data_IF_359497534613
#
_entry.id   IF_359497534613
#
_cell.length_a   1.000
_cell.length_b   1.000
_cell.length_c   1.000
_cell.angle_alpha   90.00
_cell.angle_beta   90.00
_cell.angle_gamma   90.00
#
_symmetry.space_group_name_H-M   'P 1'
#
loop_
_entity.id
_entity.type
_entity.pdbx_description
1 polymer ?
#
# COMPACT_ATOMS: atom_id res chain seq x y z
N UNK A 1 -42.61 75.71 -21.26
CA UNK A 1 -43.66 75.91 -20.22
C UNK A 1 -43.62 75.51 -18.97
N UNK A 2 -43.03 75.84 -17.78
CA UNK A 2 -43.29 76.33 -16.32
C UNK A 2 -43.10 75.12 -15.80
N UNK A 3 -42.00 74.68 -14.58
CA UNK A 3 -41.72 75.24 -13.21
C UNK A 3 -42.41 73.84 -12.51
N UNK A 4 -42.13 73.50 -11.35
CA UNK A 4 -41.25 74.24 -10.33
C UNK A 4 -40.53 73.02 -9.51
N UNK A 5 -39.47 73.06 -8.76
CA UNK A 5 -38.90 73.07 -7.36
C UNK A 5 -39.84 72.98 -6.63
N UNK A 6 -39.12 72.12 -5.66
CA UNK A 6 -38.77 72.30 -3.93
C UNK A 6 -38.92 71.15 -3.53
N UNK A 7 -37.66 70.38 -2.80
CA UNK A 7 -36.90 71.09 -1.88
C UNK A 7 -36.71 70.52 -0.73
N UNK A 8 -35.49 70.26 0.08
CA UNK A 8 -34.72 69.89 1.11
C UNK A 8 -35.42 69.01 2.07
N UNK A 9 -34.50 68.03 2.25
CA UNK A 9 -33.34 67.17 3.68
C UNK A 9 -32.97 66.30 3.44
N UNK A 10 -31.58 66.84 4.32
CA UNK A 10 -30.68 65.75 4.41
C UNK A 10 -31.47 64.96 6.21
N UNK A 11 -30.81 63.45 5.72
CA UNK A 11 -30.43 63.10 6.77
C UNK A 11 -29.37 61.75 6.44
N UNK A 12 -28.33 61.94 6.95
CA UNK A 12 -27.47 61.53 6.81
C UNK A 12 -27.45 60.16 7.89
N UNK A 13 -27.77 58.90 7.62
CA UNK A 13 -27.62 57.80 8.50
C UNK A 13 -26.43 57.09 8.44
N UNK A 14 -25.06 57.12 8.91
CA UNK A 14 -24.12 55.99 8.84
C UNK A 14 -24.69 54.60 9.27
N UNK A 15 -24.57 53.72 8.66
CA UNK A 15 -24.62 52.07 8.83
C UNK A 15 -23.45 51.92 8.93
N UNK A 16 -22.97 51.64 9.70
CA UNK A 16 -21.82 50.66 10.12
C UNK A 16 -22.11 49.37 9.25
N UNK A 17 -21.73 49.13 8.45
CA UNK A 17 -21.60 47.58 7.42
C UNK A 17 -20.50 46.88 8.72
N UNK A 18 -21.06 46.07 9.52
CA UNK A 18 -20.35 45.13 10.24
C UNK A 18 -20.05 43.87 9.16
N UNK A 19 -19.08 43.77 8.53
CA UNK A 19 -18.09 42.76 7.60
C UNK A 19 -18.08 41.43 8.83
N UNK A 20 -19.42 41.03 8.77
CA UNK A 20 -19.07 39.26 9.49
C UNK A 20 -18.38 38.78 8.18
N UNK A 21 -17.06 38.23 8.49
CA UNK A 21 -16.87 37.33 8.11
C UNK A 21 -16.96 36.30 8.21
N UNK A 22 -18.01 35.92 6.95
CA UNK A 22 -18.41 34.46 7.68
C UNK A 22 -17.66 33.61 6.72
N UNK A 23 -16.44 33.05 7.88
CA UNK A 23 -15.63 31.68 7.47
C UNK A 23 -16.70 30.96 7.31
N UNK A 24 -16.56 29.99 6.33
CA UNK A 24 -17.19 28.60 6.08
C UNK A 24 -16.33 27.89 7.06
N UNK A 25 -17.02 27.74 8.55
CA UNK A 25 -17.32 26.35 9.22
C UNK A 25 -18.31 25.49 9.04
N UNK A 26 -17.53 24.79 7.50
CA UNK A 26 -18.33 23.64 7.50
C UNK A 26 -18.04 22.35 8.56
N UNK A 27 -18.76 22.98 9.55
CA UNK A 27 -19.11 22.23 11.28
C UNK A 27 -20.76 21.09 10.36
N UNK A 28 -20.59 20.60 9.01
CA UNK A 28 -21.08 19.33 9.04
C UNK A 28 -20.73 18.22 10.11
N UNK A 29 -21.41 17.92 10.28
CA UNK A 29 -21.70 16.48 11.40
C UNK A 29 -20.92 14.93 10.94
N UNK A 30 -19.94 15.92 9.87
CA UNK A 30 -19.15 14.15 8.59
C UNK A 30 -18.22 14.29 8.82
N UNK A 31 -17.11 13.79 9.70
CA UNK A 31 -15.24 14.16 9.40
C UNK A 31 -14.73 14.31 8.46
N UNK A 32 -13.58 14.87 8.12
CA UNK A 32 -13.06 15.15 7.16
C UNK A 32 -12.89 13.85 6.15
N UNK A 33 -13.18 14.13 4.56
CA UNK A 33 -13.13 12.91 3.76
C UNK A 33 -11.59 12.28 2.98
N UNK A 34 -11.35 11.30 3.56
CA UNK A 34 -9.90 11.10 3.01
C UNK A 34 -10.15 9.98 1.93
N UNK A 35 -9.54 9.73 0.62
CA UNK A 35 -9.53 8.51 -0.36
C UNK A 35 -8.38 8.23 0.09
N UNK A 36 -8.65 6.69 -0.17
CA UNK A 36 -7.46 5.51 0.02
C UNK A 36 -7.52 4.44 -0.43
N UNK A 37 -6.43 4.31 -1.14
CA UNK A 37 -6.43 3.10 -2.36
C UNK A 37 -5.67 2.07 -1.19
N UNK A 38 -6.27 0.73 -1.82
CA UNK A 38 -6.14 -0.86 -1.78
C UNK A 38 -5.79 -1.49 -2.36
N UNK A 39 -5.60 -2.82 -1.89
CA UNK A 39 -5.46 -4.28 -2.75
C UNK A 39 -6.11 -5.00 -1.99
N UNK A 40 -7.31 -5.59 -2.60
CA UNK A 40 -8.12 -6.73 -1.93
C UNK A 40 -7.69 -7.84 -1.90
N UNK A 41 -6.56 -7.84 -0.76
CA UNK A 41 -6.13 -9.09 -0.37
C UNK A 41 -5.34 -9.00 1.53
N UNK A 42 -5.21 -9.70 1.88
CA UNK A 42 -5.19 -9.73 3.48
C UNK A 42 -4.25 -8.21 3.81
N UNK A 43 -3.26 -8.17 2.74
CA UNK A 43 -1.99 -7.29 3.25
C UNK A 43 -2.49 -5.80 3.02
N UNK A 44 -2.90 -5.75 2.34
CA UNK A 44 -3.59 -4.42 1.63
C UNK A 44 -4.63 -3.99 2.21
N UNK A 45 -5.51 -4.92 2.63
CA UNK A 45 -6.85 -4.43 3.08
C UNK A 45 -7.24 -4.66 5.00
N UNK A 46 -6.25 -5.43 5.80
CA UNK A 46 -6.60 -5.69 7.00
C UNK A 46 -6.58 -4.43 7.81
N UNK A 47 -5.34 -3.65 7.95
CA UNK A 47 -5.45 -2.30 8.38
C UNK A 47 -6.73 -1.20 8.65
N UNK A 48 -6.99 -1.33 7.12
CA UNK A 48 -8.05 -0.48 6.65
C UNK A 48 -9.40 -1.04 7.16
N UNK A 49 -9.79 -2.41 7.27
CA UNK A 49 -10.97 -3.14 7.38
C UNK A 49 -10.95 -3.31 9.03
N UNK A 50 -10.05 -3.37 9.89
CA UNK A 50 -10.07 -2.79 11.20
C UNK A 50 -10.12 -1.80 11.75
N UNK A 51 -9.43 -0.35 11.24
CA UNK A 51 -10.15 0.70 10.95
C UNK A 51 -11.21 1.19 10.98
N UNK A 52 -12.10 0.28 10.26
CA UNK A 52 -13.41 0.70 10.00
C UNK A 52 -14.19 0.19 11.58
N UNK A 53 -14.03 -1.23 11.66
CA UNK A 53 -14.81 -2.24 12.58
C UNK A 53 -14.32 -1.44 13.76
N UNK A 54 -13.49 -1.04 14.07
CA UNK A 54 -13.00 -0.35 15.61
C UNK A 54 -13.66 1.18 15.54
N UNK A 55 -14.16 1.35 14.82
CA UNK A 55 -14.29 3.23 14.51
C UNK A 55 -13.14 3.94 14.55
N UNK A 56 -11.92 3.51 14.21
CA UNK A 56 -10.57 4.05 14.27
C UNK A 56 -10.48 5.57 13.36
N UNK A 57 -11.38 5.84 12.59
CA UNK A 57 -11.29 6.65 11.37
C UNK A 57 -12.37 8.26 12.03
N UNK A 58 -13.66 7.86 12.78
CA UNK A 58 -14.08 9.01 13.17
C UNK A 58 -14.10 9.57 14.84
N UNK A 59 -12.82 8.63 15.45
CA UNK A 59 -12.47 9.18 16.53
C UNK A 59 -10.87 9.85 16.18
N UNK A 60 -10.87 10.31 14.77
CA UNK A 60 -10.05 10.91 14.43
C UNK A 60 -10.50 12.21 13.86
N UNK A 61 -11.63 12.23 14.23
CA UNK A 61 -12.28 12.87 12.49
C UNK A 61 -12.05 12.91 11.28
N UNK A 62 -12.18 11.56 10.75
CA UNK A 62 -11.88 11.08 9.24
C UNK A 62 -13.04 10.41 8.77
N UNK A 63 -13.37 10.53 7.53
CA UNK A 63 -14.14 9.83 6.70
C UNK A 63 -13.85 9.52 5.51
N UNK A 64 -13.35 7.95 5.60
CA UNK A 64 -12.39 7.03 4.52
C UNK A 64 -13.34 6.98 3.13
N UNK A 65 -12.91 7.72 1.80
CA UNK A 65 -13.69 6.94 0.88
C UNK A 65 -12.12 5.76 0.41
N UNK A 66 -12.40 4.52 0.65
CA UNK A 66 -11.82 3.40 0.20
C UNK A 66 -12.38 2.98 -1.68
N UNK A 67 -10.82 3.12 -2.14
CA UNK A 67 -11.21 2.11 -3.67
C UNK A 67 -10.03 1.27 -3.53
N UNK A 68 -10.86 -0.19 -4.67
CA UNK A 68 -9.94 -0.95 -4.73
C UNK A 68 -9.22 -0.45 -5.83
N UNK A 69 -7.73 -1.09 -6.16
CA UNK A 69 -6.66 -1.41 -7.17
C UNK A 69 -6.37 -2.90 -7.26
N UNK A 70 -5.74 -3.04 -8.65
CA UNK A 70 -5.14 -4.20 -8.92
C UNK A 70 -3.46 -4.58 -8.39
N UNK A 71 -2.80 -3.05 -8.22
CA UNK A 71 -1.74 -3.28 -7.78
C UNK A 71 -0.91 -1.80 -7.20
N UNK A 72 -0.08 -2.16 -6.45
CA UNK A 72 1.05 -0.66 -5.87
C UNK A 72 0.85 0.08 -7.27
N UNK A 73 1.51 0.16 -8.14
CA UNK A 73 1.88 1.23 -9.04
C UNK A 73 0.76 1.95 -9.80
N UNK A 74 -0.43 1.44 -9.86
CA UNK A 74 -1.70 2.14 -10.58
C UNK A 74 -2.01 3.22 -9.28
N UNK A 75 -2.11 2.98 -7.73
CA UNK A 75 -2.39 3.66 -7.16
C UNK A 75 -1.29 4.70 -6.67
N UNK A 76 0.12 4.48 -7.20
CA UNK A 76 0.53 6.02 -7.56
C UNK A 76 0.58 6.81 -8.34
N UNK A 77 -0.16 6.24 -9.59
CA UNK A 77 -0.53 7.03 -10.75
C UNK A 77 -2.02 7.77 -10.05
N UNK A 78 -2.84 7.28 -9.55
CA UNK A 78 -3.81 7.62 -8.54
C UNK A 78 -3.62 8.91 -7.64
N UNK A 79 -2.41 8.77 -7.06
CA UNK A 79 -2.08 9.69 -6.06
C UNK A 79 -1.48 10.79 -7.01
N UNK A 80 -0.48 10.49 -8.19
CA UNK A 80 0.03 11.71 -8.53
C UNK A 80 -0.86 12.87 -9.21
N UNK A 81 -2.19 11.89 -9.58
CA UNK A 81 -3.40 12.90 -10.62
C UNK A 81 -4.13 13.62 -9.61
N UNK A 82 -3.90 12.96 -8.14
CA UNK A 82 -4.41 13.49 -6.89
C UNK A 82 -6.05 12.68 -6.98
N UNK A 83 -6.26 11.99 -7.36
CA UNK A 83 -7.17 10.79 -7.14
C UNK A 83 -7.54 10.22 -5.77
N UNK A 84 -6.02 9.62 -5.63
CA UNK A 84 -6.06 9.55 -3.94
C UNK A 84 -4.97 10.42 -2.84
N UNK A 85 -5.21 10.32 -1.84
CA UNK A 85 -4.57 10.84 -0.64
C UNK A 85 -3.64 10.28 -0.82
N UNK A 86 -4.20 8.66 0.22
CA UNK A 86 -3.26 7.70 0.73
C UNK A 86 -3.59 6.56 -0.31
N UNK A 87 -2.64 5.65 -0.19
CA UNK A 87 -2.47 4.12 -0.96
C UNK A 87 -1.88 2.77 -0.35
N UNK A 88 -1.45 1.76 -0.51
CA UNK A 88 -0.98 0.67 0.25
C UNK A 88 -0.01 0.19 -1.23
N UNK A 89 1.68 0.12 -0.61
CA UNK A 89 2.23 -0.81 -1.54
C UNK A 89 2.80 -1.91 -1.17
N UNK A 90 2.97 -3.00 -1.91
CA UNK A 90 3.80 -4.04 -1.27
C UNK A 90 4.93 -3.65 -1.50
N UNK A 91 6.10 -5.00 -1.33
CA UNK A 91 7.71 -4.50 -1.03
C UNK A 91 8.13 -4.58 -2.58
N UNK A 92 7.57 -5.15 -3.38
CA UNK A 92 8.29 -4.82 -5.51
C UNK A 92 7.66 -3.52 -5.61
N UNK A 93 7.19 -2.39 -5.09
CA UNK A 93 6.30 -1.32 -5.82
C UNK A 93 7.36 -0.02 -4.89
N UNK A 94 8.45 -0.68 -3.98
CA UNK A 94 8.80 0.76 -3.41
C UNK A 94 10.18 1.51 -4.17
N UNK A 95 10.57 0.72 -5.14
CA UNK A 95 10.89 1.55 -6.08
C UNK A 95 10.38 3.18 -6.79
N UNK A 96 9.06 3.06 -6.01
CA UNK A 96 7.93 4.63 -6.48
C UNK A 96 8.66 5.29 -5.63
N UNK A 97 8.60 5.15 -3.89
CA UNK A 97 8.66 6.26 -3.44
C UNK A 97 10.34 6.57 -3.34
N UNK A 98 11.45 5.57 -3.32
CA UNK A 98 12.70 5.52 -3.71
C UNK A 98 13.22 6.33 -5.00
N UNK A 99 12.03 7.09 -5.30
CA UNK A 99 12.22 7.89 -6.90
C UNK A 99 11.55 9.19 -6.42
N UNK A 100 11.01 9.13 -5.40
CA UNK A 100 10.16 10.29 -4.69
C UNK A 100 8.85 10.56 -5.25
N UNK A 101 8.31 9.51 -6.12
CA UNK A 101 6.89 9.48 -6.22
C UNK A 101 5.75 9.67 -4.79
N UNK A 102 6.25 8.84 -3.88
CA UNK A 102 5.26 8.77 -3.14
C UNK A 102 6.40 9.01 -1.57
N UNK A 103 5.66 9.51 -1.00
CA UNK A 103 6.40 9.51 0.72
C UNK A 103 5.08 8.33 1.79
N UNK A 104 6.73 7.24 2.60
CA UNK A 104 5.77 6.18 3.12
C UNK A 104 5.37 6.85 4.41
N UNK A 105 4.53 6.51 4.47
CA UNK A 105 3.59 6.85 6.11
C UNK A 105 3.77 6.21 7.30
N UNK A 106 3.51 4.95 6.83
CA UNK A 106 3.60 3.23 7.79
C UNK A 106 4.20 2.21 7.33
N UNK A 107 5.32 1.70 8.05
CA UNK A 107 5.21 0.10 7.62
C UNK A 107 3.64 -0.66 8.36
N UNK A 108 3.55 -1.60 7.41
CA UNK A 108 2.10 -2.43 7.66
C UNK A 108 2.28 -3.65 8.28
N UNK A 109 3.21 -4.52 7.80
CA UNK A 109 3.76 -5.87 7.81
C UNK A 109 4.86 -6.01 6.98
N UNK A 110 5.29 -7.04 7.54
CA UNK A 110 6.67 -7.82 6.23
C UNK A 110 6.32 -8.87 5.61
N UNK A 111 5.94 -8.79 4.33
CA UNK A 111 5.81 -9.46 3.52
C UNK A 111 6.02 -10.98 2.99
N UNK A 112 5.71 -11.97 3.26
CA UNK A 112 6.15 -13.62 3.27
C UNK A 112 5.21 -13.88 2.07
N UNK A 113 4.61 -13.76 1.24
CA UNK A 113 3.14 -13.98 0.53
C UNK A 113 4.04 -13.88 -1.37
N UNK A 114 5.02 -14.08 -1.40
CA UNK A 114 5.37 -13.93 -2.98
C UNK A 114 5.83 -15.22 -3.16
N UNK A 115 5.90 -15.89 -4.49
CA UNK A 115 6.19 -17.32 -4.51
C UNK A 115 6.27 -17.05 -6.29
N UNK A 116 7.77 -17.49 -6.56
CA UNK A 116 7.76 -18.28 -7.75
C UNK A 116 7.11 -19.79 -7.97
N UNK A 117 5.95 -19.58 -8.65
CA UNK A 117 5.12 -21.02 -8.99
C UNK A 117 5.66 -21.44 -10.34
N UNK A 118 5.85 -22.84 -10.47
CA UNK A 118 5.74 -23.84 -12.22
C UNK A 118 4.86 -24.70 -12.01
N UNK A 119 4.69 -25.07 -13.25
CA UNK A 119 3.73 -26.22 -13.74
C UNK A 119 4.63 -27.41 -13.04
N UNK A 120 3.16 -28.34 -12.45
CA UNK A 120 3.53 -29.78 -12.60
C UNK A 120 4.33 -30.59 -13.85
N UNK A 121 5.85 -31.03 -13.93
CA UNK A 121 5.78 -31.64 -15.25
C UNK A 121 6.82 -30.80 -16.35
N UNK A 122 6.69 -28.97 -15.84
CA UNK A 122 7.33 -28.36 -16.32
C UNK A 122 9.16 -28.84 -16.39
N UNK A 123 9.35 -29.16 -15.84
CA UNK A 123 10.58 -29.37 -15.44
C UNK A 123 11.54 -28.35 -14.66
N UNK A 124 10.30 -27.38 -13.79
CA UNK A 124 11.25 -26.22 -13.21
C UNK A 124 11.05 -26.80 -12.16
N UNK A 125 12.13 -26.72 -11.00
CA UNK A 125 11.89 -27.05 -9.82
C UNK A 125 13.18 -26.82 -8.99
N UNK A 126 14.00 -25.61 -9.32
CA UNK A 126 14.86 -24.23 -8.61
C UNK A 126 15.14 -23.43 -10.02
N UNK A 127 15.27 -21.74 -9.27
CA UNK A 127 14.99 -20.66 -9.95
C UNK A 127 16.32 -21.22 -11.22
N UNK A 128 17.36 -21.95 -11.18
CA UNK A 128 17.91 -22.25 -12.82
C UNK A 128 17.15 -22.73 -14.10
N UNK A 129 16.43 -23.84 -13.07
CA UNK A 129 15.76 -24.46 -14.51
C UNK A 129 14.60 -23.32 -14.94
N UNK A 130 14.53 -22.01 -14.86
CA UNK A 130 13.41 -20.92 -15.32
C UNK A 130 13.79 -20.39 -16.45
N UNK A 131 15.56 -20.52 -17.05
CA UNK A 131 16.02 -20.45 -18.65
C UNK A 131 15.18 -20.95 -19.76
N UNK A 132 15.35 -20.09 -20.42
CA UNK A 132 13.88 -20.30 -21.44
C UNK A 132 12.49 -20.59 -21.15
N UNK A 133 12.55 -20.21 -20.25
CA UNK A 133 10.75 -19.89 -20.15
C UNK A 133 10.15 -19.41 -19.73
N UNK A 134 8.46 -19.13 -19.90
CA UNK A 134 7.71 -18.23 -20.28
C UNK A 134 7.04 -18.51 -18.91
N UNK A 135 7.19 -17.10 -18.36
CA UNK A 135 6.74 -16.43 -16.85
C UNK A 135 5.72 -15.73 -17.07
N UNK A 136 4.78 -15.81 -16.54
CA UNK A 136 3.69 -14.28 -16.30
C UNK A 136 4.06 -14.06 -14.97
N UNK A 137 3.50 -12.19 -14.94
CA UNK A 137 4.60 -11.67 -13.72
C UNK A 137 3.74 -10.27 -13.96
N UNK A 138 2.88 -9.98 -12.76
CA UNK A 138 2.47 -8.33 -12.61
C UNK A 138 3.72 -7.37 -12.40
N UNK A 139 3.73 -6.89 -13.87
CA UNK A 139 5.12 -5.65 -13.83
C UNK A 139 5.16 -4.73 -12.94
N UNK A 140 6.28 -4.37 -12.00
CA UNK A 140 6.76 -3.49 -10.95
C UNK A 140 6.21 -3.49 -9.94
N UNK A 141 5.46 -5.44 -9.49
CA UNK A 141 5.15 -5.48 -8.03
C UNK A 141 5.85 -6.10 -7.49
N UNK A 142 5.81 -7.35 -6.64
CA UNK A 142 6.51 -8.19 -5.63
C UNK A 142 6.79 -9.41 -6.23
N UNK A 143 5.81 -9.72 -7.22
CA UNK A 143 5.80 -10.67 -8.25
C UNK A 143 7.18 -10.46 -8.99
N UNK A 144 7.36 -8.95 -9.82
CA UNK A 144 8.44 -8.98 -10.72
C UNK A 144 9.99 -9.09 -9.51
N UNK A 145 9.43 -8.39 -8.60
CA UNK A 145 10.66 -8.59 -7.88
C UNK A 145 11.32 -9.83 -7.48
N UNK A 146 10.69 -10.82 -6.94
CA UNK A 146 11.20 -11.87 -6.21
C UNK A 146 11.24 -12.66 -7.80
N UNK A 147 11.02 -12.72 -8.59
CA UNK A 147 11.16 -13.01 -10.07
C UNK A 147 12.89 -12.76 -10.18
N UNK A 148 12.97 -11.62 -10.43
CA UNK A 148 14.00 -10.82 -10.58
C UNK A 148 15.73 -11.75 -9.53
N UNK A 149 14.97 -11.03 -8.18
CA UNK A 149 15.68 -11.77 -6.86
C UNK A 149 16.28 -13.36 -7.30
N UNK A 150 15.02 -14.15 -7.97
CA UNK A 150 15.80 -15.64 -8.19
C UNK A 150 16.49 -15.39 -9.23
N UNK A 151 16.33 -15.21 -10.54
CA UNK A 151 16.94 -15.19 -11.85
C UNK A 151 18.47 -15.06 -11.13
N UNK A 152 18.93 -14.03 -10.35
CA UNK A 152 20.16 -13.30 -10.21
C UNK A 152 20.38 -14.17 -9.47
N UNK A 153 20.16 -14.95 -8.36
CA UNK A 153 20.29 -15.65 -7.38
C UNK A 153 21.04 -17.14 -7.88
N UNK A 154 20.26 -17.52 -9.45
CA UNK A 154 20.99 -18.15 -10.29
C UNK A 154 22.05 -18.00 -11.02
N UNK A 155 21.97 -16.86 -11.40
CA UNK A 155 23.49 -16.10 -12.36
C UNK A 155 22.56 -16.12 -13.87
N UNK A 156 20.95 -15.63 -13.90
CA UNK A 156 20.61 -15.55 -15.23
C UNK A 156 20.12 -14.02 -15.25
N UNK A 157 19.73 -13.67 -16.34
CA UNK A 157 19.42 -12.30 -16.57
C UNK A 157 17.78 -12.68 -16.95
N UNK A 158 17.52 -11.25 -17.16
CA UNK A 158 15.94 -11.33 -17.51
C UNK A 158 16.02 -11.81 -18.84
N UNK A 159 17.05 -11.48 -19.80
CA UNK A 159 16.60 -11.80 -21.07
C UNK A 159 17.23 -13.84 -20.95
N UNK A 160 17.33 -14.15 -20.21
CA UNK A 160 17.06 -16.10 -20.20
C UNK A 160 16.07 -16.11 -20.18
N UNK A 161 15.16 -15.56 -20.12
CA UNK A 161 13.59 -15.87 -19.45
C UNK A 161 12.33 -15.22 -20.60
N UNK A 162 11.53 -15.74 -21.15
CA UNK A 162 10.48 -15.28 -21.81
C UNK A 162 9.36 -14.22 -20.24
N UNK A 163 9.61 -13.33 -19.83
CA UNK A 163 8.55 -12.88 -19.59
C UNK A 163 7.80 -12.11 -19.99
N UNK A 164 6.04 -12.27 -19.50
CA UNK A 164 5.00 -12.07 -19.97
C UNK A 164 4.30 -10.96 -18.69
N UNK A 165 4.11 -9.53 -19.21
CA UNK A 165 3.87 -8.72 -18.02
C UNK A 165 2.29 -9.44 -18.53
N UNK A 166 1.49 -8.77 -17.09
CA UNK A 166 -0.18 -8.94 -17.32
C UNK A 166 -0.51 -8.35 -15.68
N UNK A 167 -2.14 -8.50 -15.73
CA UNK A 167 -2.79 -7.84 -14.58
C UNK A 167 -2.29 -9.53 -13.20
N UNK A 168 -2.81 -9.37 -11.95
CA UNK A 168 -2.40 -10.37 -11.31
C UNK A 168 -3.64 -10.92 -11.86
N UNK A 169 -5.23 -10.85 -11.73
CA UNK A 169 -6.16 -12.00 -11.92
C UNK A 169 -5.60 -12.74 -13.95
N UNK A 170 -4.92 -11.93 -14.63
CA UNK A 170 -4.75 -12.28 -15.96
C UNK A 170 -3.31 -13.78 -15.75
N UNK A 171 -2.93 -13.55 -14.40
CA UNK A 171 -1.59 -14.51 -14.07
C UNK A 171 -2.32 -15.77 -13.98
N UNK A 172 -3.50 -15.60 -12.96
CA UNK A 172 -4.25 -17.03 -12.27
C UNK A 172 -5.03 -17.51 -13.52
N UNK A 173 -5.46 -16.81 -14.38
CA UNK A 173 -5.92 -17.62 -15.67
C UNK A 173 -5.23 -18.22 -16.37
N UNK A 174 -3.84 -17.78 -17.12
CA UNK A 174 -2.82 -17.61 -17.94
C UNK A 174 -2.37 -18.96 -17.32
N UNK A 175 -2.36 -19.21 -16.17
CA UNK A 175 -1.18 -20.04 -15.60
C UNK A 175 -2.20 -21.40 -15.22
N UNK A 176 -3.60 -21.14 -14.76
CA UNK A 176 -4.71 -22.05 -14.75
C UNK A 176 -4.64 -23.05 -16.26
N UNK A 177 -4.79 -22.07 -17.18
CA UNK A 177 -4.80 -22.76 -18.73
C UNK A 177 -3.81 -23.25 -19.43
N UNK A 178 -2.77 -22.94 -18.93
CA UNK A 178 -1.36 -23.95 -19.31
C UNK A 178 -0.87 -22.71 -20.42
N UNK A 179 -1.19 -21.58 -20.47
CA UNK A 179 -0.48 -20.97 -21.61
C UNK A 179 0.93 -19.97 -20.76
N UNK A 180 1.61 -20.65 -19.99
CA UNK A 180 2.83 -20.07 -19.22
C UNK A 180 3.23 -21.39 -18.45
N UNK A 181 4.41 -21.31 -18.77
CA UNK A 181 5.55 -22.16 -17.65
C UNK A 181 5.50 -22.62 -16.43
N UNK A 182 5.55 -20.67 -15.76
CA UNK A 182 5.65 -20.72 -14.07
C UNK A 182 4.70 -18.97 -13.88
N UNK A 183 4.78 -19.03 -13.02
CA UNK A 183 4.65 -17.31 -12.67
C UNK A 183 4.67 -17.00 -11.09
N UNK A 184 5.18 -15.80 -11.30
CA UNK A 184 5.51 -14.89 -10.29
C UNK A 184 4.34 -14.25 -9.38
N UNK A 185 3.76 -14.43 -7.92
CA UNK A 185 2.91 -13.89 -7.88
C UNK A 185 2.63 -14.09 -6.14
N UNK A 186 1.69 -13.88 -5.69
CA UNK A 186 1.40 -14.04 -4.18
C UNK A 186 0.22 -14.54 -4.06
N UNK A 187 0.17 -14.69 -2.55
CA UNK A 187 -1.16 -15.32 -1.80
C UNK A 187 -1.88 -13.90 -1.68
N UNK A 188 -3.14 -14.32 -1.75
CA UNK A 188 -3.97 -15.61 -1.75
C UNK A 188 -4.38 -15.79 -3.53
N UNK A 189 -3.33 -15.19 -4.50
CA UNK A 189 -3.93 -15.37 -5.78
C UNK A 189 -3.43 -17.05 -5.91
N UNK A 190 -2.51 -17.26 -5.42
CA UNK A 190 -1.65 -19.04 -5.45
C UNK A 190 -2.98 -19.76 -4.94
N UNK A 191 -3.84 -19.67 -4.03
CA UNK A 191 -5.05 -20.27 -3.88
C UNK A 191 -6.08 -20.71 -4.50
N UNK A 192 -6.37 -19.67 -5.68
CA UNK A 192 -6.99 -19.67 -6.84
C UNK A 192 -6.48 -20.56 -8.15
N UNK A 193 -5.30 -19.98 -7.97
CA UNK A 193 -4.41 -21.15 -9.00
C UNK A 193 -4.86 -22.70 -8.45
N UNK A 194 -3.92 -22.67 -7.63
CA UNK A 194 -4.21 -24.32 -6.70
C UNK A 194 -5.66 -25.06 -6.94
N UNK A 195 -6.71 -24.68 -6.77
CA UNK A 195 -7.88 -25.12 -7.52
C UNK A 195 -8.28 -25.57 -9.12
N UNK A 196 -7.27 -24.89 -9.08
CA UNK A 196 -7.31 -25.87 -10.81
C UNK A 196 -5.87 -26.40 -11.29
N UNK A 197 -4.93 -26.08 -10.27
CA UNK A 197 -3.52 -27.05 -10.42
C UNK A 197 -3.17 -27.00 -9.39
N UNK A 198 -3.63 -28.35 -8.28
CA UNK A 198 -3.47 -28.30 -6.98
C UNK A 198 -2.19 -28.65 -6.96
N UNK A 199 -1.29 -29.79 -8.16
CA UNK A 199 -0.01 -30.12 -7.82
C UNK A 199 1.50 -29.01 -8.41
N UNK A 200 0.81 -27.92 -8.36
CA UNK A 200 1.76 -26.82 -8.25
C UNK A 200 3.22 -26.78 -7.61
N UNK A 201 4.01 -26.38 -8.23
CA UNK A 201 5.66 -26.53 -7.67
C UNK A 201 5.94 -24.73 -7.15
N UNK A 202 6.24 -25.10 -5.79
CA UNK A 202 6.47 -23.37 -5.52
C UNK A 202 8.25 -23.84 -5.22
N UNK A 203 8.84 -22.61 -6.76
CA UNK A 203 10.17 -22.97 -7.14
C UNK A 203 10.89 -21.82 -5.88
N UNK A 204 10.23 -20.88 -5.38
CA UNK A 204 11.23 -19.73 -4.74
C UNK A 204 9.98 -19.11 -3.66
N UNK A 205 10.19 -18.72 -2.33
CA UNK A 205 9.70 -18.22 -1.51
C UNK A 205 10.34 -16.74 -1.12
N UNK A 206 9.81 -15.77 -0.72
CA UNK A 206 10.18 -14.57 -0.16
C UNK A 206 11.08 -15.06 0.90
N UNK A 207 10.20 -15.84 1.52
CA UNK A 207 11.69 -16.71 3.05
C UNK A 207 12.56 -16.71 2.62
N UNK A 208 13.61 -17.80 1.44
CA UNK A 208 14.42 -18.03 1.20
C UNK A 208 15.77 -16.42 1.09
N UNK A 209 15.02 -15.63 0.81
CA UNK A 209 15.75 -14.32 1.04
C UNK A 209 16.14 -13.44 2.51
N UNK A 210 15.60 -13.86 3.38
CA UNK A 210 15.36 -13.89 4.83
C UNK A 210 17.06 -14.02 5.49
N UNK A 211 18.01 -13.90 6.28
CA UNK A 211 17.34 -12.09 6.64
C UNK A 211 18.16 -11.51 5.84
N UNK A 212 18.62 -11.81 4.54
CA UNK A 212 19.34 -10.76 3.65
C UNK A 212 18.65 -9.16 3.86
N UNK A 213 17.87 -9.88 3.22
CA UNK A 213 16.04 -8.80 2.67
C UNK A 213 15.44 -8.84 3.21
N UNK A 214 14.63 -7.97 3.42
CA UNK A 214 13.21 -7.77 4.50
C UNK A 214 12.23 -6.57 3.66
N UNK A 215 11.03 -7.57 3.58
CA UNK A 215 9.96 -7.25 2.76
C UNK A 215 8.71 -6.27 3.01
N UNK A 216 8.79 -5.05 3.41
CA UNK A 216 7.83 -4.23 4.18
C UNK A 216 6.77 -3.70 3.19
N UNK A 217 6.07 -4.33 3.44
CA UNK A 217 4.26 -3.82 2.86
C UNK A 217 4.10 -2.52 3.79
N UNK A 218 3.57 -1.28 2.67
CA UNK A 218 3.49 0.04 3.59
C UNK A 218 2.69 1.13 3.00
N UNK A 219 2.44 1.44 3.94
CA UNK A 219 0.71 3.18 3.47
C UNK A 219 1.99 4.41 3.29
N UNK A 220 1.17 4.66 2.15
CA UNK A 220 1.90 5.82 1.13
C UNK A 220 0.67 7.24 1.24
N UNK A 221 1.59 8.25 0.90
CA UNK A 221 1.05 9.33 0.68
C UNK A 221 1.64 10.38 -0.15
N UNK A 222 0.70 11.38 -1.38
CA UNK A 222 1.36 12.00 -1.59
C UNK A 222 2.76 13.08 -1.39
N UNK A 223 3.80 13.23 -2.31
CA UNK A 223 4.81 14.05 -1.48
C UNK A 223 4.49 15.30 -1.47
N UNK A 224 3.29 16.15 -1.93
CA UNK A 224 2.52 17.67 -2.11
C UNK A 224 1.72 17.07 -0.11
N UNK A 225 0.90 16.39 -0.24
CA UNK A 225 0.45 16.58 0.88
C UNK A 225 1.01 16.16 2.14
N UNK A 226 2.17 14.97 1.94
CA UNK A 226 2.67 15.20 2.96
C UNK A 226 3.08 16.43 3.77
N UNK A 227 3.94 17.67 2.89
CA UNK A 227 4.76 18.93 2.86
C UNK A 227 3.47 19.61 3.53
N UNK A 228 2.10 19.85 2.70
CA UNK A 228 1.08 20.90 2.68
C UNK A 228 0.35 20.71 4.21
N UNK A 229 -0.09 19.14 4.55
CA UNK A 229 -1.00 18.47 5.44
C UNK A 229 -0.46 17.37 6.71
N UNK A 230 0.76 17.93 7.13
CA UNK A 230 1.43 17.02 8.24
C UNK A 230 0.47 16.36 9.28
N UNK A 231 -0.50 17.10 9.60
CA UNK A 231 -1.66 16.91 10.37
C UNK A 231 -2.85 15.53 10.49
N UNK A 232 -3.01 15.80 8.80
CA UNK A 232 -3.65 14.92 8.33
C UNK A 232 -2.87 13.51 8.23
N UNK A 233 -1.64 14.16 7.51
CA UNK A 233 -0.69 12.10 7.53
C UNK A 233 -0.36 11.98 9.14
N UNK A 234 -0.37 12.50 9.76
CA UNK A 234 0.13 12.00 11.44
C UNK A 234 -1.71 11.60 11.79
N UNK A 235 -2.71 12.09 11.89
CA UNK A 235 -3.91 11.47 12.30
C UNK A 235 -4.05 10.20 11.47
N UNK A 236 -3.71 10.16 9.90
CA UNK A 236 -4.60 8.66 9.17
C UNK A 236 -3.01 8.14 10.12
N UNK A 237 -1.98 8.54 10.29
CA UNK A 237 -0.70 7.31 10.57
C UNK A 237 -0.80 6.67 12.16
N UNK A 238 -1.60 8.03 13.08
CA UNK A 238 -2.62 7.10 14.43
C UNK A 238 -3.47 5.88 14.02
N UNK A 239 -4.69 6.09 13.21
CA UNK A 239 -5.52 5.41 13.07
C UNK A 239 -4.97 3.67 12.17
N UNK A 240 -4.01 3.70 11.34
CA UNK A 240 -3.48 2.94 11.03
C UNK A 240 -2.18 1.98 12.09
N UNK A 241 -1.59 2.79 12.58
CA UNK A 241 -0.97 2.31 14.00
C UNK A 241 -2.05 1.68 14.68
N UNK A 242 -2.45 2.35 15.07
CA UNK A 242 -3.63 1.41 16.13
C UNK A 242 -5.01 0.10 15.75
N UNK A 243 -5.12 0.02 13.97
CA UNK A 243 -5.43 -0.79 13.49
C UNK A 243 -4.17 -2.27 13.57
N UNK A 244 -3.01 -1.67 13.28
CA UNK A 244 -1.65 -2.92 13.15
C UNK A 244 -1.79 -3.28 14.78
N UNK A 245 -1.98 -2.56 16.02
CA UNK A 245 -1.98 -3.17 17.48
C UNK A 245 -2.61 -3.97 17.42
N UNK A 246 -4.23 -3.67 16.69
CA UNK A 246 -5.17 -4.46 17.17
C UNK A 246 -4.92 -5.74 16.29
N UNK A 247 -4.51 -5.58 15.13
CA UNK A 247 -4.02 -7.07 14.01
C UNK A 247 -2.98 -7.83 15.14
N UNK A 248 -2.13 -7.11 15.64
CA UNK A 248 -1.17 -8.11 16.60
C UNK A 248 -1.45 -8.85 17.38
N UNK A 249 -2.58 -8.52 17.57
CA UNK A 249 -3.02 -8.57 19.14
C UNK A 249 -4.43 -9.85 18.54
N UNK A 250 -4.91 -9.49 17.85
CA UNK A 250 -5.65 -10.41 17.29
C UNK A 250 -5.89 -11.25 16.01
N UNK A 251 -4.36 -11.78 15.81
CA UNK A 251 -4.20 -11.94 14.38
C UNK A 251 -5.46 -12.93 13.33
N UNK A 252 -5.87 -14.02 14.33
CA UNK A 252 -7.20 -15.04 13.78
C UNK A 252 -8.56 -13.89 13.70
N UNK A 253 -8.92 -13.17 14.38
CA UNK A 253 -9.70 -12.45 13.91
C UNK A 253 -9.89 -11.62 12.93
N UNK A 254 -8.79 -11.05 12.87
CA UNK A 254 -8.21 -9.55 11.88
C UNK A 254 -8.59 -10.31 11.01
N UNK A 255 -8.16 -11.67 10.20
CA UNK A 255 -8.58 -12.43 9.01
C UNK A 255 -9.91 -12.24 8.72
N UNK A 256 -10.86 -12.72 9.76
CA UNK A 256 -12.30 -12.29 9.58
C UNK A 256 -13.02 -11.15 9.04
N UNK A 257 -12.72 -10.11 9.98
CA UNK A 257 -12.66 -8.71 9.53
C UNK A 257 -12.14 -8.18 8.47
N UNK A 258 -11.06 -8.89 8.19
CA UNK A 258 -10.57 -8.39 6.64
C UNK A 258 -11.60 -9.04 5.76
N UNK A 259 -12.00 -10.54 5.43
CA UNK A 259 -12.93 -11.27 5.31
C UNK A 259 -14.22 -10.27 4.98
N UNK A 260 -14.92 -10.31 5.86
CA UNK A 260 -16.57 -9.32 5.45
C UNK A 260 -16.17 -8.29 5.01
N UNK A 261 -15.31 -7.37 5.41
CA UNK A 261 -15.11 -5.89 4.60
C UNK A 261 -14.86 -6.29 3.00
N UNK A 262 -14.14 -7.50 2.36
CA UNK A 262 -13.91 -7.91 1.31
C UNK A 262 -14.84 -8.63 0.47
N UNK A 263 -16.22 -8.45 1.67
CA UNK A 263 -17.22 -9.31 1.01
C UNK A 263 -16.92 -11.22 0.57
N UNK A 264 -16.35 -11.29 1.45
CA UNK A 264 -15.82 -12.87 0.69
C UNK A 264 -15.65 -13.71 1.93
N UNK A 265 -15.92 -15.09 1.63
CA UNK A 265 -16.38 -16.51 2.68
C UNK A 265 -15.13 -16.25 3.28
N UNK A 266 -14.99 -16.19 4.94
CA UNK A 266 -14.11 -16.59 6.03
C UNK A 266 -12.99 -17.49 5.15
N UNK A 267 -12.99 -18.23 5.28
CA UNK A 267 -11.97 -19.38 4.39
C UNK A 267 -11.19 -18.97 3.62
N UNK A 268 -11.21 -17.63 3.17
CA UNK A 268 -10.64 -17.59 2.09
C UNK A 268 -9.41 -16.74 2.43
N UNK A 269 -9.36 -16.13 3.40
CA UNK A 269 -8.78 -14.91 4.14
C UNK A 269 -8.25 -15.95 5.06
N UNK A 270 -8.65 -17.09 5.43
CA UNK A 270 -8.47 -18.32 6.45
C UNK A 270 -6.74 -18.38 6.47
N UNK A 271 -5.89 -18.42 7.71
CA UNK A 271 -4.53 -18.53 7.71
C UNK A 271 -3.32 -17.42 6.92
N UNK A 272 -4.11 -16.16 6.41
CA UNK A 272 -3.78 -15.49 5.77
C UNK A 272 -2.15 -14.22 6.43
N UNK A 273 -2.41 -14.42 7.96
CA UNK A 273 -1.21 -14.11 8.67
C UNK A 273 -0.08 -15.03 8.67
N UNK A 274 -0.11 -16.18 8.01
CA UNK A 274 1.26 -17.15 7.69
C UNK A 274 2.39 -16.29 7.24
N UNK A 275 1.25 -15.53 6.07
CA UNK A 275 2.03 -14.71 4.82
C UNK A 275 2.58 -13.33 5.24
N UNK A 276 2.85 -13.12 6.50
CA UNK A 276 3.05 -12.06 7.24
C UNK A 276 3.91 -11.84 8.37
N UNK A 277 5.09 -11.11 8.55
CA UNK A 277 5.56 -10.97 9.87
C UNK A 277 5.03 -9.79 10.48
N UNK A 278 3.93 -9.82 11.73
CA UNK A 278 3.00 -8.90 12.12
C UNK A 278 4.25 -8.32 13.14
N UNK A 279 4.67 -7.16 13.32
CA UNK A 279 5.00 -6.45 14.31
C UNK A 279 4.11 -5.01 15.05
N UNK A 280 4.39 -5.22 16.30
CA UNK A 280 3.75 -4.14 17.01
C UNK A 280 4.07 -2.90 16.62
N UNK A 281 3.06 -1.57 16.96
CA UNK A 281 3.85 -0.28 16.63
C UNK A 281 4.82 0.07 17.35
N UNK A 282 4.81 -0.18 18.64
CA UNK A 282 6.07 0.31 19.53
C UNK A 282 7.49 -0.57 19.32
N UNK A 283 7.58 -1.45 18.63
CA UNK A 283 8.60 -1.97 17.90
C UNK A 283 8.97 -1.56 16.74
N UNK A 284 7.97 -1.32 15.77
CA UNK A 284 8.30 -0.45 14.40
C UNK A 284 8.91 0.66 14.83
N UNK A 285 8.16 1.57 16.19
CA UNK A 285 8.97 2.71 16.95
C UNK A 285 10.39 2.85 16.69
N UNK A 286 10.39 1.84 17.31
CA UNK A 286 11.95 1.68 18.19
C UNK A 286 13.26 1.54 16.98
N UNK A 287 12.67 0.39 16.03
CA UNK A 287 13.37 0.17 14.71
C UNK A 287 13.41 1.27 13.10
N UNK A 288 12.41 2.33 13.69
CA UNK A 288 12.47 3.55 13.29
C UNK A 288 13.37 4.40 13.73
N UNK A 289 13.59 4.43 15.43
CA UNK A 289 14.76 5.54 15.23
C UNK A 289 15.76 4.90 15.48
N UNK A 290 16.08 3.89 15.58
CA UNK A 290 17.64 3.08 15.69
C UNK A 290 18.19 3.09 14.32
N UNK A 291 16.83 3.41 13.24
CA UNK A 291 17.30 3.56 11.59
C UNK A 291 17.28 2.01 11.03
N UNK A 292 17.00 1.27 11.50
CA UNK A 292 16.47 -0.12 11.04
C UNK A 292 15.66 -0.49 10.06
N UNK A 293 14.52 0.26 10.35
CA UNK A 293 13.34 0.36 8.76
C UNK A 293 14.03 1.33 7.70
N UNK A 294 14.88 2.39 7.59
CA UNK A 294 16.02 2.77 6.97
C UNK A 294 16.42 2.32 5.95
N UNK A 295 17.29 1.25 7.00
CA UNK A 295 18.05 0.27 6.22
C UNK A 295 17.54 -0.74 5.53
N UNK A 296 16.08 -1.30 6.00
CA UNK A 296 15.13 -2.01 5.07
C UNK A 296 14.99 -1.42 3.46
N UNK A 297 14.49 0.06 3.73
CA UNK A 297 14.74 0.45 1.91
C UNK A 297 15.13 0.84 1.96
N UNK A 298 16.48 1.16 1.83
CA UNK A 298 17.67 1.41 1.50
C UNK A 298 18.16 0.20 0.64
N UNK A 299 18.03 -1.06 1.54
CA UNK A 299 18.79 -2.45 0.98
C UNK A 299 17.84 -2.82 -0.65
N UNK A 300 15.97 -2.58 -0.10
CA UNK A 300 15.80 -2.98 -1.13
C UNK A 300 15.85 -1.79 -2.31
N UNK A 301 15.84 -0.36 -2.49
CA UNK A 301 16.11 0.44 -3.19
C UNK A 301 17.63 0.15 -4.16
N UNK A 302 18.58 -0.23 -3.33
CA UNK A 302 19.64 -1.03 -3.76
C UNK A 302 19.49 -2.05 -5.15
N UNK A 303 18.82 -2.96 -4.69
CA UNK A 303 18.19 -4.05 -5.38
C UNK A 303 17.40 -3.73 -6.24
N UNK A 304 16.49 -2.19 -6.12
CA UNK A 304 16.14 -1.92 -7.62
C UNK A 304 17.06 -1.30 -8.72
N UNK A 305 18.21 -0.44 -8.30
CA UNK A 305 19.03 -0.18 -8.81
C UNK A 305 19.86 -1.40 -9.42
N UNK A 306 20.11 -2.56 -8.75
CA UNK A 306 20.84 -3.59 -9.35
C UNK A 306 19.94 -4.19 -10.72
N UNK A 307 18.73 -4.12 -10.66
CA UNK A 307 17.85 -4.99 -11.51
C UNK A 307 17.90 -3.76 -12.16
N UNK A 308 18.30 -2.60 -12.75
CA UNK A 308 17.88 -1.39 -13.21
C UNK A 308 16.52 -1.10 -13.52
N UNK A 309 15.72 -1.40 -12.41
CA UNK A 309 14.93 -0.78 -12.43
C UNK A 309 14.41 0.75 -12.17
N UNK A 310 15.54 1.21 -12.11
CA UNK A 310 15.52 2.76 -11.25
C UNK A 310 17.17 2.97 -11.73
N UNK A 311 17.43 4.39 -12.47
CA UNK A 311 18.62 4.65 -12.52
C UNK A 311 19.54 5.19 -11.30
N UNK A 312 18.99 5.30 -10.17
CA UNK A 312 19.08 6.25 -8.83
C UNK A 312 18.24 5.75 -7.73
N UNK A 313 18.52 5.93 -6.35
CA UNK A 313 17.36 5.85 -5.79
C UNK A 313 18.04 6.99 -4.67
N UNK A 314 17.23 7.42 -3.74
CA UNK A 314 16.77 8.74 -2.85
C UNK A 314 17.03 7.52 -1.54
N UNK A 315 17.98 8.38 -0.69
CA UNK A 315 18.22 7.92 0.55
C UNK A 315 16.83 7.83 1.11
N UNK A 316 16.75 7.00 2.50
CA UNK A 316 15.27 6.06 2.85
C UNK A 316 14.35 7.21 3.66
N UNK A 317 15.50 8.38 4.58
CA UNK A 317 15.02 9.12 5.37
C UNK A 317 14.21 10.27 4.57
N UNK A 318 14.39 10.02 3.19
CA UNK A 318 13.94 11.69 2.18
C UNK A 318 12.59 11.07 1.80
N UNK A 319 11.96 9.83 1.86
CA UNK A 319 10.81 9.23 1.31
C UNK A 319 9.89 8.13 2.64
N UNK A 320 10.40 8.23 3.69
CA UNK A 320 10.35 7.74 4.82
C UNK A 320 9.88 8.09 5.74
N UNK A 321 8.52 8.72 6.49
CA UNK A 321 7.74 9.70 7.00
C UNK A 321 7.93 9.04 8.36
N UNK A 322 9.65 8.41 9.28
CA UNK A 322 10.01 7.97 10.39
C UNK A 322 9.43 8.95 11.48
N UNK A 323 9.93 9.93 11.39
CA UNK A 323 10.00 10.89 12.84
C UNK A 323 7.84 11.30 12.88
N UNK A 324 7.60 11.53 11.74
CA UNK A 324 6.37 11.55 11.75
C UNK A 324 5.59 10.26 12.17
N UNK A 325 6.06 9.16 11.83
CA UNK A 325 5.74 7.71 12.33
C UNK A 325 5.53 7.50 13.67
N UNK A 326 6.77 8.15 14.48
CA UNK A 326 7.05 7.73 15.79
C UNK A 326 6.16 8.72 16.91
N UNK A 327 5.98 10.10 16.39
CA UNK A 327 5.45 11.11 17.13
C UNK A 327 3.82 10.98 16.96
N UNK A 328 3.41 10.07 15.89
CA UNK A 328 1.65 10.21 15.45
C UNK A 328 1.35 9.67 16.62
N UNK A 329 1.84 9.09 17.86
CA UNK A 329 0.89 8.82 18.39
C UNK A 329 -0.78 7.63 19.08
N UNK A 330 -1.20 7.82 19.92
CA UNK A 330 -2.20 6.70 19.53
C UNK A 330 -3.79 7.63 18.73
N UNK A 331 -4.67 6.22 18.78
CA UNK A 331 -6.27 6.89 18.54
C UNK A 331 -6.72 7.32 20.01
N UNK A 332 -7.33 8.53 20.26
CA UNK A 332 -7.77 8.78 21.81
C UNK A 332 -9.00 7.82 22.37
N UNK A 333 -8.77 6.79 23.71
CA UNK A 333 -9.62 6.11 24.45
C UNK A 333 -10.89 7.11 24.22
N UNK A 334 -12.15 6.85 24.01
CA UNK A 334 -13.21 7.33 24.62
C UNK A 334 -13.65 6.81 25.99
#
# INVERSE_FOLDING_TARGET
MKRKLAGLCAATALILASVTACGDDDSSSGGRKVTFGYIGDYSGSAALAVAAKQDLWSKQGLKPDLKVFTNGPLQVQALGTKNLDFGYLGPGALWLPATGKAKIVSVNMLGQADRIIARPGSGITKPADLKGKKIAVPAGTSGDMILNLALREAGLKPSDVSVVPMDPSTVVTAFGSNSVDAAAIWYPLIDNIKKRVPDLVEVTRTEDFYPRLTFPNVFVTQPELASKDPELVRKVTAVLRAANDWIVANPAESEKVTADFLKLPAAQLAGSTKYVKLLPSAELTKLTQDGTVNGWFDNLADIFVQMDKIPKRDAAKDYYLGDLYAGAGGVPKQ
#
